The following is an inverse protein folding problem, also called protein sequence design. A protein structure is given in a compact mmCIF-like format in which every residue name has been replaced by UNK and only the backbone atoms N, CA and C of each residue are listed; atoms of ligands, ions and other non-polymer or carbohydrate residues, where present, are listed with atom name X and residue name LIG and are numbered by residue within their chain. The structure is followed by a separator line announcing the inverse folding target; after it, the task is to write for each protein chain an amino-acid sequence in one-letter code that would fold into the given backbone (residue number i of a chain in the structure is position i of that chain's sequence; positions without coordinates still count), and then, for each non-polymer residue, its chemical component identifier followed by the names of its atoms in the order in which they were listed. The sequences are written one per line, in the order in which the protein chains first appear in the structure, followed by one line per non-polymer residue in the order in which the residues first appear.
data_IF_139592021107
#
_entry.id   IF_139592021107
#
_cell.length_a   1.000
_cell.length_b   1.000
_cell.length_c   1.000
_cell.angle_alpha   90.00
_cell.angle_beta   90.00
_cell.angle_gamma   90.00
#
_symmetry.space_group_name_H-M   'P 1'
#
loop_
_entity.id
_entity.type
_entity.pdbx_description
1 polymer ?
#
# COMPACT_ATOMS: atom_id res chain seq x y z
N UNK A 1 -13.21 6.23 9.48
CA UNK A 1 -11.95 6.00 8.98
C UNK A 1 -11.37 4.57 8.86
N UNK A 2 -11.74 4.20 8.00
CA UNK A 2 -11.50 2.78 7.67
C UNK A 2 -10.71 3.44 6.36
N UNK A 3 -9.81 2.91 5.96
CA UNK A 3 -8.68 3.13 4.64
C UNK A 3 -9.04 1.37 3.76
N UNK A 4 -9.24 1.14 2.33
CA UNK A 4 -9.18 0.51 1.60
C UNK A 4 -8.09 0.61 0.22
N UNK A 5 -7.55 -0.23 0.27
CA UNK A 5 -6.65 -0.51 -1.22
C UNK A 5 -6.36 -1.61 -2.39
N UNK A 6 -6.84 -1.56 -3.44
CA UNK A 6 -6.70 -2.75 -4.45
C UNK A 6 -5.20 -2.69 -5.30
N UNK A 7 -4.53 -3.81 -4.62
CA UNK A 7 -2.99 -3.98 -5.29
C UNK A 7 -2.75 -4.81 -6.66
N UNK A 8 -2.39 -5.10 -7.54
CA UNK A 8 -2.04 -5.95 -8.75
C UNK A 8 -1.77 -7.20 -7.82
N UNK A 9 -2.24 -8.20 -8.34
CA UNK A 9 -1.99 -9.85 -7.39
C UNK A 9 -2.11 -10.82 -8.84
N UNK A 10 -1.31 -10.50 -9.57
CA UNK A 10 -1.02 -11.32 -11.34
C UNK A 10 -0.64 -12.54 -11.00
N UNK A 11 -1.57 -13.33 -11.90
CA UNK A 11 -1.26 -14.74 -11.54
C UNK A 11 -1.65 -15.99 -10.53
N UNK A 12 -1.77 -14.89 -9.16
CA UNK A 12 -2.23 -15.30 -8.56
C UNK A 12 -3.64 -15.27 -8.01
N UNK A 13 -4.49 -14.21 -8.25
CA UNK A 13 -5.89 -13.84 -8.20
C UNK A 13 -6.48 -14.65 -8.85
N UNK A 14 -7.75 -15.44 -8.05
CA UNK A 14 -8.75 -16.38 -8.60
C UNK A 14 -10.19 -15.46 -8.14
N UNK A 15 -11.15 -15.45 -9.15
CA UNK A 15 -12.39 -14.97 -8.55
C UNK A 15 -13.17 -16.02 -9.24
N UNK A 16 -14.82 -16.43 -8.51
CA UNK A 16 -15.40 -17.38 -8.65
C UNK A 16 -16.53 -17.07 -9.31
N UNK A 17 -16.96 -18.58 -9.56
CA UNK A 17 -18.20 -18.26 -9.90
C UNK A 17 -19.22 -18.00 -8.70
N UNK A 18 -20.73 -17.09 -9.46
CA UNK A 18 -21.33 -16.97 -8.47
C UNK A 18 -22.29 -18.30 -7.59
N UNK A 19 -22.46 -17.99 -6.15
CA UNK A 19 -22.69 -18.78 -4.97
C UNK A 19 -23.63 -18.45 -4.22
N UNK A 20 -24.68 -19.31 -4.30
CA UNK A 20 -26.12 -19.16 -3.69
C UNK A 20 -25.88 -18.93 -2.23
N UNK A 21 -26.46 -18.08 -1.85
CA UNK A 21 -26.60 -17.77 -0.13
C UNK A 21 -25.46 -17.04 -0.08
N UNK A 22 -24.64 -16.57 -0.67
CA UNK A 22 -23.15 -15.20 -0.81
C UNK A 22 -23.84 -14.30 -1.41
N UNK A 23 -23.39 -13.06 -0.37
CA UNK A 23 -23.21 -11.67 -1.53
C UNK A 23 -22.17 -12.11 -2.37
N UNK A 24 -22.49 -11.97 -3.57
CA UNK A 24 -21.65 -12.02 -4.91
C UNK A 24 -21.21 -10.51 -5.40
N UNK A 25 -20.13 -10.16 -5.32
CA UNK A 25 -20.12 -8.71 -5.61
C UNK A 25 -18.58 -8.85 -6.90
N UNK A 26 -18.43 -8.43 -7.36
CA UNK A 26 -17.69 -7.69 -8.37
C UNK A 26 -15.85 -7.28 -7.45
N UNK A 27 -14.91 -7.58 -8.32
CA UNK A 27 -13.90 -7.19 -7.62
C UNK A 27 -13.60 -5.16 -7.77
N UNK A 28 -14.56 -4.86 -9.11
CA UNK A 28 -14.23 -3.35 -9.03
C UNK A 28 -15.32 -2.73 -7.95
N UNK A 29 -16.92 -3.97 -7.24
CA UNK A 29 -17.31 -3.43 -6.47
C UNK A 29 -16.58 -3.36 -4.98
N UNK A 30 -15.92 -4.20 -4.69
CA UNK A 30 -15.52 -4.60 -3.44
C UNK A 30 -15.25 -3.22 -3.00
N UNK A 31 -14.05 -2.37 -2.98
CA UNK A 31 -13.86 -1.42 -2.22
C UNK A 31 -15.27 -0.10 -1.72
N UNK A 32 -16.03 0.20 -3.03
CA UNK A 32 -17.86 0.92 -2.43
C UNK A 32 -18.33 -0.40 -1.35
N UNK A 33 -18.36 -1.49 -1.91
CA UNK A 33 -18.38 -2.88 -0.76
C UNK A 33 -18.32 -2.28 0.83
N UNK A 34 -17.35 -2.62 0.79
CA UNK A 34 -16.52 -2.20 2.34
C UNK A 34 -16.63 -0.64 3.10
N UNK A 35 -16.08 0.17 2.15
CA UNK A 35 -16.04 1.47 2.90
C UNK A 35 -17.73 1.81 2.83
N UNK A 36 -18.68 1.47 1.98
CA UNK A 36 -19.87 2.31 2.43
C UNK A 36 -20.63 1.70 3.65
N UNK A 37 -20.43 0.30 4.11
CA UNK A 37 -20.56 -0.24 5.16
C UNK A 37 -20.20 -0.55 6.57
N UNK A 38 -18.83 -0.51 5.83
CA UNK A 38 -18.12 -0.78 7.79
C UNK A 38 -17.15 0.57 7.72
N UNK A 39 -17.18 0.69 9.70
CA UNK A 39 -16.19 1.59 10.29
C UNK A 39 -15.10 0.79 11.07
N UNK A 40 -15.20 -0.29 11.23
CA UNK A 40 -14.19 -0.80 11.86
C UNK A 40 -13.22 -2.25 11.06
N UNK A 41 -12.25 -2.86 11.52
CA UNK A 41 -11.77 -3.87 11.06
C UNK A 41 -12.72 -5.01 11.34
N UNK A 42 -13.19 -5.30 12.19
CA UNK A 42 -14.44 -6.03 13.24
C UNK A 42 -15.44 -6.33 12.01
N UNK A 43 -16.05 -5.53 11.71
CA UNK A 43 -17.23 -5.57 10.77
C UNK A 43 -17.46 -5.79 9.26
N UNK A 44 -15.28 -4.94 8.77
CA UNK A 44 -15.01 -5.73 7.52
C UNK A 44 -15.42 -7.54 7.91
N UNK A 45 -14.66 -8.02 8.80
CA UNK A 45 -14.27 -9.21 9.41
C UNK A 45 -15.85 -10.48 9.21
N UNK A 46 -16.66 -9.65 9.63
CA UNK A 46 -18.00 -10.00 10.06
C UNK A 46 -18.71 -10.33 8.23
N UNK A 47 -18.19 -9.14 7.33
CA UNK A 47 -19.36 -8.57 5.90
C UNK A 47 -18.08 -9.41 5.31
N UNK A 48 -16.49 -9.82 5.29
CA UNK A 48 -15.70 -10.95 4.32
C UNK A 48 -16.22 -12.24 4.74
N UNK A 49 -16.83 -12.48 5.96
CA UNK A 49 -17.64 -14.17 5.95
C UNK A 49 -18.83 -14.68 5.45
N UNK A 50 -19.54 -13.35 4.94
CA UNK A 50 -20.37 -13.48 3.71
C UNK A 50 -20.64 -12.90 2.48
N UNK A 51 -19.25 -13.04 2.01
CA UNK A 51 -19.91 -12.16 0.32
C UNK A 51 -18.57 -13.71 -0.08
N UNK A 52 -18.82 -13.38 -2.09
CA UNK A 52 -18.10 -14.22 -3.00
C UNK A 52 -17.57 -13.54 -3.63
N UNK A 53 -16.17 -13.01 -3.92
CA UNK A 53 -15.83 -12.42 -4.91
C UNK A 53 -15.85 -12.90 -6.62
N UNK A 54 -17.06 -12.53 -6.96
CA UNK A 54 -17.03 -12.90 -8.33
C UNK A 54 -16.38 -12.61 -9.28
N UNK A 55 -16.15 -13.45 -10.55
CA UNK A 55 -15.78 -13.56 -11.56
C UNK A 55 -16.43 -12.55 -13.02
N UNK A 56 -16.82 -11.27 -12.60
CA UNK A 56 -17.52 -9.75 -13.10
C UNK A 56 -16.83 -9.17 -13.83
N UNK A 57 -16.80 -8.90 -14.99
CA UNK A 57 -16.60 -7.44 -15.67
C UNK A 57 -17.37 -6.37 -15.68
N UNK A 58 -16.87 -5.32 -15.15
CA UNK A 58 -17.38 -4.18 -15.13
C UNK A 58 -18.13 -3.89 -16.18
N UNK A 59 -17.33 -4.16 -17.71
CA UNK A 59 -18.13 -4.29 -19.18
C UNK A 59 -17.22 -5.11 -19.92
N UNK A 60 -17.91 -5.35 -21.07
CA UNK A 60 -16.99 -6.33 -21.87
C UNK A 60 -15.42 -5.73 -22.38
N UNK A 61 -15.35 -4.06 -22.22
CA UNK A 61 -14.38 -3.60 -22.55
C UNK A 61 -13.53 -3.08 -21.84
N UNK A 62 -14.14 -3.89 -20.19
CA UNK A 62 -13.31 -3.39 -18.71
C UNK A 62 -13.31 -4.80 -18.17
N UNK A 63 -12.36 -5.49 -18.46
CA UNK A 63 -12.03 -6.67 -17.93
C UNK A 63 -11.55 -6.90 -16.27
N UNK A 64 -12.14 -7.70 -15.75
CA UNK A 64 -11.16 -7.83 -14.34
C UNK A 64 -9.69 -7.37 -14.13
N UNK A 65 -9.44 -6.65 -13.29
CA UNK A 65 -7.94 -6.78 -13.10
C UNK A 65 -7.60 -7.52 -11.83
N UNK A 66 -6.78 -8.37 -12.04
CA UNK A 66 -6.04 -9.02 -10.84
C UNK A 66 -5.85 -8.25 -9.19
N UNK A 67 -6.39 -8.50 -8.24
CA UNK A 67 -6.09 -7.81 -7.05
C UNK A 67 -6.11 -8.27 -5.80
N UNK A 68 -4.89 -8.05 -5.19
CA UNK A 68 -5.42 -8.17 -3.49
C UNK A 68 -5.84 -7.17 -2.88
N UNK A 69 -6.31 -7.14 -1.53
CA UNK A 69 -6.32 -5.84 -0.58
C UNK A 69 -5.89 -5.56 0.65
N UNK A 70 -5.31 -4.20 0.75
CA UNK A 70 -5.44 -4.25 2.32
C UNK A 70 -5.97 -2.98 2.80
N UNK A 71 -6.90 -3.66 3.68
CA UNK A 71 -7.05 -2.75 4.90
C UNK A 71 -7.17 -2.49 5.96
N UNK A 72 -7.55 -1.68 6.38
CA UNK A 72 -6.64 -0.56 7.58
C UNK A 72 -7.45 0.42 8.07
N UNK A 73 -8.23 0.35 9.35
CA UNK A 73 -8.83 1.00 10.49
C UNK A 73 -7.90 2.23 11.18
N UNK A 74 -8.90 3.29 11.72
CA UNK A 74 -7.97 4.44 12.56
C UNK A 74 -7.33 4.10 13.68
N UNK A 75 -7.72 2.62 14.10
CA UNK A 75 -7.05 1.94 15.23
C UNK A 75 -5.51 1.44 14.97
N UNK A 76 -4.90 1.46 13.82
CA UNK A 76 -4.09 1.11 13.04
C UNK A 76 -3.96 -0.82 12.94
N UNK A 77 -5.36 -0.99 13.13
CA UNK A 77 -5.20 -2.60 12.68
C UNK A 77 -5.41 -2.42 11.45
N UNK A 78 -4.76 -3.46 10.51
CA UNK A 78 -4.61 -3.66 9.16
C UNK A 78 -4.79 -5.35 9.07
N UNK A 79 -5.48 -5.50 7.51
CA UNK A 79 -5.82 -7.23 7.22
C UNK A 79 -5.38 -6.95 5.83
N UNK A 80 -5.18 -7.99 5.78
CA UNK A 80 -4.95 -8.39 3.59
C UNK A 80 -6.07 -9.26 3.46
N UNK A 81 -6.44 -8.90 2.61
CA UNK A 81 -7.75 -10.16 1.43
C UNK A 81 -6.77 -10.82 0.35
N UNK A 82 -6.69 -12.08 0.20
CA UNK A 82 -6.33 -12.53 -1.01
C UNK A 82 -7.25 -13.42 -1.38
N UNK A 83 -7.70 -13.89 -2.39
CA UNK A 83 -8.62 -14.64 -3.30
C UNK A 83 -7.69 -15.31 -4.21
N UNK A 84 -7.58 -16.47 -3.83
CA UNK A 84 -6.20 -17.36 -4.39
C UNK A 84 -7.40 -18.79 -4.62
N UNK A 85 -6.69 -19.60 -5.92
CA UNK A 85 -7.31 -20.82 -6.27
C UNK A 85 -8.00 -21.80 -5.34
N UNK A 86 -7.71 -21.73 -4.14
CA UNK A 86 -7.92 -22.79 -2.54
C UNK A 86 -9.21 -21.88 -2.16
N UNK A 87 -9.20 -20.40 -2.61
CA UNK A 87 -10.37 -19.73 -1.65
C UNK A 87 -9.49 -18.34 -1.42
N UNK A 88 -10.71 -17.45 -0.55
CA UNK A 88 -10.52 -16.24 -0.04
C UNK A 88 -9.86 -16.57 1.65
N UNK A 89 -8.34 -15.63 1.85
CA UNK A 89 -7.66 -16.04 3.06
C UNK A 89 -7.81 -14.45 3.24
N UNK A 90 -7.72 -14.38 4.83
CA UNK A 90 -7.85 -13.06 5.52
C UNK A 90 -7.01 -13.31 6.29
N UNK A 91 -6.08 -12.69 6.15
CA UNK A 91 -4.59 -12.41 6.93
C UNK A 91 -4.62 -11.20 7.90
N UNK A 92 -4.24 -11.28 9.30
CA UNK A 92 -4.17 -10.14 10.23
C UNK A 92 -2.85 -9.87 9.75
N UNK A 93 -2.50 -8.18 9.19
CA UNK A 93 -1.07 -7.29 9.13
C UNK A 93 -0.59 -6.67 10.08
N UNK A 94 0.55 -7.30 10.73
CA UNK A 94 1.03 -6.88 11.88
C UNK A 94 1.72 -5.67 11.48
N UNK A 95 2.32 -5.98 10.02
CA UNK A 95 3.50 -5.04 9.31
C UNK A 95 3.08 -3.66 8.95
N UNK A 96 1.28 -3.84 8.24
CA UNK A 96 0.44 -2.98 7.93
C UNK A 96 1.18 -2.00 6.66
N UNK A 97 1.68 -3.13 6.06
CA UNK A 97 2.21 -2.88 4.46
C UNK A 97 1.42 -3.78 3.53
N UNK A 98 1.75 -3.33 2.54
CA UNK A 98 1.19 -4.64 1.27
C UNK A 98 2.18 -4.19 -0.02
N UNK A 99 2.24 -5.40 -0.89
CA UNK A 99 2.79 -4.90 -2.13
C UNK A 99 2.18 -5.58 -3.41
N UNK A 100 2.71 -6.86 -3.90
CA UNK A 100 2.14 -7.49 -4.95
C UNK A 100 2.43 -8.71 -4.80
N UNK A 101 2.62 -10.20 -5.64
CA UNK A 101 2.99 -11.25 -5.62
C UNK A 101 4.41 -11.47 -4.67
N UNK A 102 4.49 -12.26 -4.00
CA UNK A 102 3.55 -13.92 -3.76
C UNK A 102 2.76 -13.05 -2.56
N UNK A 103 2.07 -14.43 -2.63
CA UNK A 103 1.23 -14.42 -1.80
C UNK A 103 1.72 -13.64 -0.06
N UNK A 104 0.67 -13.10 0.94
CA UNK A 104 1.12 -12.44 2.11
C UNK A 104 2.17 -13.52 3.60
N UNK A 105 1.51 -14.44 3.47
CA UNK A 105 1.91 -15.36 4.03
C UNK A 105 3.46 -15.17 4.12
N UNK A 106 4.45 -15.33 2.55
CA UNK A 106 5.51 -15.20 1.94
C UNK A 106 6.24 -14.26 2.26
N UNK A 107 6.05 -13.00 1.66
CA UNK A 107 6.17 -11.61 2.21
C UNK A 107 5.86 -11.78 3.58
N UNK A 108 5.50 -12.34 4.51
CA UNK A 108 6.02 -11.86 5.87
C UNK A 108 7.39 -13.29 6.49
N UNK A 109 6.80 -14.12 5.92
CA UNK A 109 8.05 -15.04 6.11
C UNK A 109 9.48 -14.36 5.66
N UNK A 110 9.42 -13.84 4.60
CA UNK A 110 10.88 -13.08 3.89
C UNK A 110 11.36 -12.32 4.72
N UNK A 111 10.78 -11.56 5.89
CA UNK A 111 10.74 -10.61 6.74
C UNK A 111 12.34 -11.43 7.72
N UNK A 112 12.12 -12.50 8.19
CA UNK A 112 12.81 -13.17 8.65
C UNK A 112 14.65 -13.24 8.23
N UNK A 113 14.61 -13.17 7.10
CA UNK A 113 15.81 -12.35 6.46
C UNK A 113 16.62 -11.42 6.76
N UNK A 114 15.76 -10.22 7.17
CA UNK A 114 16.10 -9.38 7.71
C UNK A 114 16.50 -8.60 9.11
N UNK A 115 16.22 -9.64 10.15
CA UNK A 115 16.13 -9.49 11.27
C UNK A 115 17.25 -8.75 11.81
N UNK A 116 18.80 -8.71 11.13
CA UNK A 116 19.58 -8.38 11.44
C UNK A 116 19.68 -6.56 11.33
N UNK A 117 19.26 -6.30 10.28
CA UNK A 117 19.11 -5.35 9.50
C UNK A 117 18.69 -3.67 10.81
N UNK A 118 19.61 -2.83 10.89
CA UNK A 118 19.79 -1.61 11.23
C UNK A 118 19.26 -0.53 11.43
N UNK A 119 19.00 0.83 11.93
CA UNK A 119 19.14 2.10 11.21
C UNK A 119 20.77 2.52 12.26
N UNK A 120 20.85 1.61 12.88
CA UNK A 120 22.28 1.78 13.94
C UNK A 120 23.63 1.55 13.23
N UNK A 121 24.58 1.58 13.68
CA UNK A 121 26.02 1.61 13.07
C UNK A 121 26.36 0.19 14.08
N UNK A 122 26.56 -1.39 12.97
CA UNK A 122 26.42 -2.90 13.47
C UNK A 122 27.72 -2.85 14.22
N UNK A 123 27.30 -3.17 15.66
CA UNK A 123 28.68 -4.11 15.89
C UNK A 123 29.53 -4.99 15.56
N UNK A 124 30.87 -5.10 15.47
CA UNK A 124 31.76 -5.60 15.27
C UNK A 124 31.61 -7.13 15.94
N UNK A 125 30.72 -7.84 14.96
CA UNK A 125 30.47 -9.81 15.96
C UNK A 125 31.07 -10.22 14.43
N UNK A 126 32.07 -10.03 13.82
CA UNK A 126 33.19 -10.35 13.18
C UNK A 126 34.17 -10.80 13.59
N UNK A 127 35.24 -10.35 14.53
CA UNK A 127 36.43 -10.90 15.34
C UNK A 127 36.53 -9.37 16.38
N UNK A 128 36.84 -9.64 17.63
CA UNK A 128 37.61 -8.58 18.34
C UNK A 128 38.82 -8.42 17.85
N UNK A 129 39.66 -9.11 16.99
CA UNK A 129 41.14 -9.35 16.93
C UNK A 129 41.11 -8.21 15.70
N UNK A 130 40.13 -8.01 15.00
CA UNK A 130 40.11 -7.32 13.71
C UNK A 130 39.81 -6.03 13.79
N UNK A 131 39.75 -5.07 13.88
CA UNK A 131 39.43 -3.34 13.77
C UNK A 131 38.18 -3.11 12.31
N UNK A 132 37.10 -3.04 12.84
CA UNK A 132 35.86 -2.48 11.62
C UNK A 132 35.11 -1.41 12.07
N UNK A 133 36.32 -0.15 11.34
CA UNK A 133 36.74 1.28 11.61
C UNK A 133 34.73 1.68 11.55
N UNK A 134 34.06 0.98 10.59
CA UNK A 134 32.53 1.65 10.68
C UNK A 134 32.64 3.24 9.37
N UNK A 135 33.26 2.38 8.42
CA UNK A 135 33.84 3.49 7.34
C UNK A 135 32.56 4.26 6.34
N UNK A 136 31.43 4.04 6.74
CA UNK A 136 30.45 4.46 6.60
C UNK A 136 29.38 4.41 7.30
N UNK A 137 28.40 5.96 7.14
CA UNK A 137 27.20 5.50 7.68
C UNK A 137 25.99 4.36 7.12
N UNK A 138 25.38 4.31 7.89
CA UNK A 138 23.41 2.88 7.01
C UNK A 138 24.50 1.63 6.61
N UNK A 139 25.73 1.72 7.63
CA UNK A 139 26.31 0.41 7.03
C UNK A 139 25.46 -0.99 8.21
N UNK A 140 23.93 -0.29 9.05
CA UNK A 140 23.39 -1.68 9.96
C UNK A 140 22.31 -1.84 8.70
N UNK A 141 22.19 -0.98 7.78
CA UNK A 141 20.69 -1.34 7.09
C UNK A 141 21.09 -1.55 5.20
N UNK A 142 22.81 -2.40 5.63
CA UNK A 142 23.61 -2.37 4.32
C UNK A 142 23.02 -3.38 3.35
N UNK A 143 22.20 -4.38 3.99
CA UNK A 143 21.54 -5.62 3.41
C UNK A 143 20.07 -5.12 3.10
N UNK A 144 19.83 -4.38 3.37
CA UNK A 144 17.92 -3.59 2.64
C UNK A 144 18.43 -3.86 1.04
N UNK A 145 17.20 -4.71 0.33
CA UNK A 145 17.43 -4.66 -0.55
C UNK A 145 17.04 -3.88 -1.93
N UNK A 146 17.51 -3.45 -3.00
CA UNK A 146 17.09 -1.80 -3.67
C UNK A 146 16.27 -2.20 -4.82
N UNK A 147 16.05 -3.55 -5.47
CA UNK A 147 15.22 -4.10 -6.40
C UNK A 147 13.67 -3.40 -6.37
N UNK A 148 13.37 -2.90 -7.51
CA UNK A 148 11.97 -2.68 -7.86
C UNK A 148 11.02 -3.63 -7.68
N UNK A 149 11.44 -5.31 -7.83
CA UNK A 149 10.14 -6.03 -7.33
C UNK A 149 9.37 -5.83 -6.30
N UNK A 150 8.54 -6.41 -6.27
CA UNK A 150 7.50 -6.64 -4.70
C UNK A 150 7.93 -7.39 -3.47
N UNK A 151 8.72 -7.88 -3.74
CA UNK A 151 9.48 -8.77 -2.17
C UNK A 151 10.49 -7.52 -1.76
N UNK A 152 11.50 -6.95 -2.77
CA UNK A 152 12.11 -6.00 -2.48
C UNK A 152 11.62 -4.61 -1.91
N UNK A 153 10.69 -4.19 -2.39
CA UNK A 153 9.39 -2.81 -2.05
C UNK A 153 8.77 -3.55 -0.60
N UNK A 154 8.68 -4.53 -0.54
CA UNK A 154 7.79 -5.15 0.86
C UNK A 154 8.85 -4.58 1.69
N UNK A 155 9.82 -5.63 1.96
CA UNK A 155 10.84 -5.22 3.20
C UNK A 155 11.56 -3.67 3.07
N UNK A 156 11.75 -3.31 2.39
CA UNK A 156 12.28 -1.47 2.25
C UNK A 156 10.71 -0.90 3.12
N UNK A 157 9.68 -0.60 2.46
CA UNK A 157 8.90 0.01 3.14
C UNK A 157 8.10 -0.16 4.47
N UNK A 158 8.76 -1.49 4.77
CA UNK A 158 7.92 -2.05 6.01
C UNK A 158 9.37 -1.44 7.14
N UNK A 159 10.66 -1.89 6.83
CA UNK A 159 11.58 -1.07 7.56
C UNK A 159 11.94 0.43 7.60
N UNK A 160 11.73 1.19 6.90
CA UNK A 160 10.98 3.09 6.37
C UNK A 160 10.18 2.88 8.14
N UNK A 161 8.86 2.09 7.52
CA UNK A 161 7.97 2.28 8.22
C UNK A 161 8.06 2.64 9.90
N UNK A 162 8.75 1.28 10.26
CA UNK A 162 9.37 0.84 11.77
C UNK A 162 10.28 1.47 12.26
N UNK A 163 10.93 2.36 11.18
CA UNK A 163 12.15 3.38 11.18
C UNK A 163 12.05 5.04 11.35
N UNK A 164 10.83 5.24 10.77
CA UNK A 164 10.59 6.13 11.13
C UNK A 164 9.88 7.34 12.07
N UNK A 165 10.76 8.12 12.51
CA UNK A 165 10.06 9.33 13.69
C UNK A 165 8.28 9.49 13.56
N UNK A 166 8.20 9.34 14.29
CA UNK A 166 6.76 9.63 14.54
C UNK A 166 6.53 11.57 15.38
N UNK A 167 6.23 12.59 14.54
CA UNK A 167 5.83 14.03 14.90
C UNK A 167 4.74 14.14 15.34
N UNK A 168 4.51 15.39 16.01
CA UNK A 168 3.19 15.89 16.47
C UNK A 168 2.52 16.27 15.74
N UNK A 169 2.73 16.92 13.88
CA UNK A 169 1.92 17.29 13.69
C UNK A 169 1.62 17.00 12.75
N UNK A 170 0.52 16.93 12.04
CA UNK A 170 -0.16 16.28 11.09
C UNK A 170 0.83 16.75 9.65
N UNK A 171 1.37 18.10 9.13
CA UNK A 171 1.98 18.12 8.36
C UNK A 171 3.87 17.65 8.35
N UNK A 172 4.06 17.11 9.45
CA UNK A 172 5.45 16.39 9.45
C UNK A 172 4.80 14.85 9.55
N UNK A 173 4.24 14.52 9.60
CA UNK A 173 3.68 13.00 9.92
C UNK A 173 3.28 12.66 8.15
N UNK A 174 2.87 13.71 7.63
CA UNK A 174 2.51 13.27 6.42
C UNK A 174 3.56 12.98 5.46
N UNK A 175 4.39 14.72 5.67
CA UNK A 175 5.51 14.74 4.92
C UNK A 175 6.34 13.01 5.14
N UNK A 176 6.62 12.58 6.99
CA UNK A 176 7.38 11.44 6.52
C UNK A 176 6.64 10.17 6.03
N UNK A 177 5.27 10.21 5.77
CA UNK A 177 4.47 9.26 5.17
C UNK A 177 4.85 8.90 3.40
N UNK A 178 4.95 10.49 3.07
CA UNK A 178 5.05 10.43 1.85
C UNK A 178 6.72 9.89 1.35
N UNK A 179 7.92 10.62 2.37
CA UNK A 179 9.30 10.10 2.46
C UNK A 179 9.00 8.32 2.38
N UNK A 180 8.10 7.31 3.32
CA UNK A 180 8.59 6.42 3.32
C UNK A 180 7.54 5.67 2.12
N UNK A 181 7.14 6.01 1.02
CA UNK A 181 6.07 5.53 -0.15
C UNK A 181 7.09 5.99 -0.89
N UNK A 182 7.81 7.37 -1.48
CA UNK A 182 9.25 7.37 -2.23
C UNK A 182 10.42 6.68 -2.02
N UNK A 183 10.69 5.73 -0.18
CA UNK A 183 11.53 4.93 -0.48
C UNK A 183 11.40 3.43 -1.69
N UNK A 184 9.87 2.87 -2.31
CA UNK A 184 9.44 2.37 -2.84
C UNK A 184 8.94 2.35 -4.29
N UNK A 185 9.06 3.98 -4.23
CA UNK A 185 8.68 4.66 -5.55
C UNK A 185 9.02 3.78 -7.01
N UNK A 186 8.63 3.70 -7.82
CA UNK A 186 8.94 3.34 -9.11
C UNK A 186 9.35 4.77 -10.13
N UNK A 187 11.01 4.47 -10.38
CA UNK A 187 10.78 5.80 -11.58
C UNK A 187 10.97 5.07 -12.80
N UNK A 188 10.58 6.29 -13.88
CA UNK A 188 10.74 5.51 -15.46
C UNK A 188 11.97 5.29 -15.84
N UNK A 189 11.99 3.77 -16.32
CA UNK A 189 12.94 3.31 -17.11
C UNK A 189 13.64 2.32 -16.15
N UNK A 190 12.99 1.85 -14.95
CA UNK A 190 13.76 1.07 -14.05
C UNK A 190 13.18 -0.25 -14.01
N UNK A 191 11.87 0.13 -14.51
CA UNK A 191 11.29 -1.69 -14.29
C UNK A 191 10.36 -2.00 -15.82
N UNK A 192 10.98 -2.50 -16.87
CA UNK A 192 10.45 -3.17 -18.47
C UNK A 192 9.43 -3.86 -17.64
N UNK A 193 8.04 -4.29 -18.34
CA UNK A 193 7.19 -5.25 -18.53
C UNK A 193 6.88 -5.27 -19.54
N UNK A 194 7.63 -4.72 -20.62
CA UNK A 194 7.13 -5.29 -22.12
C UNK A 194 8.04 -4.42 -22.73
N UNK A 195 8.26 -5.14 -24.17
CA UNK A 195 8.96 -4.33 -24.87
C UNK A 195 9.11 -2.71 -25.12
N UNK A 196 9.69 -1.93 -24.54
CA UNK A 196 10.15 -0.30 -24.41
C UNK A 196 8.89 0.08 -23.55
N UNK A 197 7.73 -1.25 -22.84
CA UNK A 197 7.30 -0.48 -21.36
C UNK A 197 7.32 -0.28 -20.52
N UNK A 198 7.67 0.78 -19.82
CA UNK A 198 8.07 0.28 -18.53
C UNK A 198 7.20 0.88 -17.62
N UNK A 199 7.04 0.10 -16.09
CA UNK A 199 6.02 0.57 -14.92
C UNK A 199 6.62 1.94 -14.01
N UNK A 200 6.14 2.33 -13.58
CA UNK A 200 6.16 3.97 -12.86
C UNK A 200 5.48 4.18 -11.92
N UNK A 201 5.61 4.72 -10.47
CA UNK A 201 4.80 5.16 -9.76
C UNK A 201 3.91 6.24 -10.07
N UNK A 202 2.59 6.36 -10.70
CA UNK A 202 1.33 6.98 -11.42
C UNK A 202 1.41 8.35 -10.51
N UNK A 203 1.38 7.93 -9.27
CA UNK A 203 0.92 9.06 -7.53
C UNK A 203 0.92 7.81 -6.66
N UNK A 204 1.13 8.69 -5.53
CA UNK A 204 1.02 8.28 -4.19
C UNK A 204 0.30 9.11 -3.72
N UNK A 205 -0.33 8.47 -2.70
CA UNK A 205 -1.82 8.82 -1.64
C UNK A 205 -1.36 8.39 -0.25
N UNK A 206 -2.03 8.95 0.41
CA UNK A 206 -2.09 8.61 2.09
C UNK A 206 -3.40 9.57 2.70
N UNK A 207 -4.32 8.67 3.48
CA UNK A 207 -5.28 9.19 4.04
C UNK A 207 -5.19 9.55 5.45
N UNK A 208 -5.73 10.58 6.21
CA UNK A 208 -6.10 10.96 7.78
C UNK A 208 -7.26 9.94 7.87
N UNK A 209 -7.78 9.12 8.40
CA UNK A 209 -8.17 8.05 9.01
C UNK A 209 -9.15 8.94 9.58
N UNK A 210 -8.61 9.37 11.08
CA UNK A 210 -9.77 10.48 12.17
C UNK A 210 -10.06 11.69 11.15
N UNK A 211 -9.44 12.09 10.53
CA UNK A 211 -9.71 13.60 10.08
C UNK A 211 -10.51 13.32 8.72
N UNK A 212 -10.89 12.31 8.23
CA UNK A 212 -11.19 12.22 6.22
C UNK A 212 -10.68 12.83 5.51
N UNK A 213 -9.33 13.03 5.18
CA UNK A 213 -8.86 13.83 4.71
C UNK A 213 -7.66 13.32 3.91
N UNK A 214 -7.84 13.08 2.36
CA UNK A 214 -7.01 12.39 1.40
C UNK A 214 -5.88 13.79 1.09
N UNK A 215 -4.03 12.99 1.04
CA UNK A 215 -3.32 13.51 0.41
C UNK A 215 -3.05 12.67 -0.89
N UNK A 216 -2.54 13.33 -1.99
CA UNK A 216 -1.82 12.66 -2.86
C UNK A 216 -0.64 13.63 -3.77
N UNK A 217 0.38 13.11 -4.46
CA UNK A 217 1.12 13.28 -4.99
C UNK A 217 1.29 12.97 -6.48
N UNK A 218 1.84 13.65 -7.32
CA UNK A 218 1.44 12.43 -8.71
C UNK A 218 3.28 12.59 -8.89
N UNK A 219 3.58 11.45 -9.91
CA UNK A 219 4.91 11.14 -10.84
C UNK A 219 5.38 13.01 -11.27
N UNK A 220 4.42 13.74 -11.52
CA UNK A 220 5.05 15.08 -12.23
C UNK A 220 4.29 16.55 -11.38
N UNK A 221 3.48 16.52 -10.46
CA UNK A 221 3.38 17.27 -9.57
C UNK A 221 3.97 16.83 -8.04
N UNK A 222 4.84 17.34 -7.64
CA UNK A 222 5.48 16.28 -6.66
C UNK A 222 4.82 17.43 -4.99
N UNK A 223 3.99 18.62 -5.11
CA UNK A 223 3.26 19.36 -3.91
C UNK A 223 2.01 18.51 -3.48
N UNK A 224 2.13 18.41 -2.32
CA UNK A 224 1.11 17.54 -1.77
C UNK A 224 0.03 18.53 -1.81
N UNK A 225 -0.95 17.44 -2.89
CA UNK A 225 -2.00 18.49 -3.06
C UNK A 225 -3.48 17.49 -1.78
N UNK A 226 -4.06 18.13 -1.45
CA UNK A 226 -5.02 17.93 -0.39
C UNK A 226 -6.33 17.51 -0.56
N UNK A 227 -7.20 16.78 -0.34
CA UNK A 227 -9.22 16.81 -0.34
C UNK A 227 -9.63 16.44 1.17
N UNK A 228 -10.43 17.51 1.30
CA UNK A 228 -10.81 17.30 2.97
C UNK A 228 -12.22 16.61 2.60
N UNK A 229 -12.79 15.55 2.78
CA UNK A 229 -14.09 15.06 2.62
C UNK A 229 -15.16 15.61 3.25
N UNK A 230 -15.01 16.61 4.62
CA UNK A 230 -15.69 17.39 5.55
C UNK A 230 -15.88 18.48 5.16
N UNK A 231 -15.46 19.17 4.05
CA UNK A 231 -15.42 20.14 2.97
C UNK A 231 -17.22 19.94 2.23
N UNK A 232 -17.52 18.97 1.86
CA UNK A 232 -18.32 18.83 1.04
C UNK A 232 -19.40 18.08 1.15
N UNK A 233 -20.86 18.53 0.74
CA UNK A 233 -22.06 17.86 1.71
C UNK A 233 -22.19 16.16 1.04
N UNK A 234 -22.17 15.44 2.43
CA UNK A 234 -21.44 14.01 2.44
C UNK A 234 -23.33 13.40 1.99
N UNK A 235 -24.37 14.49 2.01
CA UNK A 235 -25.73 13.63 1.74
C UNK A 235 -25.72 14.29 0.06
N UNK A 236 -24.90 14.38 -0.41
CA UNK A 236 -25.46 14.36 -1.86
C UNK A 236 -25.36 12.97 -2.76
N UNK A 237 -26.38 12.99 -3.36
CA UNK A 237 -26.48 12.39 -4.00
C UNK A 237 -26.37 12.28 -5.66
N UNK A 238 -25.29 12.74 -5.62
CA UNK A 238 -24.30 12.84 -6.98
C UNK A 238 -22.65 12.73 -6.50
N UNK A 239 -22.24 12.16 -7.07
CA UNK A 239 -20.84 11.79 -6.98
C UNK A 239 -19.48 13.45 -7.32
N UNK A 240 -19.05 13.75 -6.33
CA UNK A 240 -18.00 15.00 -6.14
C UNK A 240 -16.49 14.28 -6.79
N UNK A 241 -16.38 14.98 -7.91
CA UNK A 241 -14.90 14.34 -8.43
C UNK A 241 -14.45 15.28 -8.81
N UNK A 242 -12.64 15.58 -8.18
CA UNK A 242 -11.82 16.30 -8.58
C UNK A 242 -11.01 15.70 -9.51
N UNK A 243 -10.77 16.64 -10.50
CA UNK A 243 -9.27 16.37 -11.12
C UNK A 243 -8.10 15.84 -10.98
N UNK A 244 -7.27 15.51 -11.48
CA UNK A 244 -5.94 15.03 -10.42
C UNK A 244 -5.30 16.36 -10.75
N UNK A 245 -4.61 16.86 -10.21
CA UNK A 245 -3.60 18.04 -9.99
C UNK A 245 -1.94 17.44 -10.78
N UNK A 246 -1.71 16.90 -11.64
CA UNK A 246 -0.60 16.41 -12.49
C UNK A 246 0.50 17.29 -13.08
N UNK A 247 -0.27 18.34 -13.33
CA UNK A 247 1.03 19.91 -14.14
C UNK A 247 2.24 19.41 -13.01
N UNK A 248 3.46 19.77 -13.16
CA UNK A 248 4.75 20.02 -12.33
C UNK A 248 4.20 21.61 -11.57
N UNK A 249 4.34 21.51 -10.08
CA UNK A 249 4.28 22.90 -10.06
C UNK A 249 5.46 23.64 -9.47
N UNK A 250 6.01 24.62 -9.32
CA UNK A 250 7.64 25.24 -8.86
C UNK A 250 6.73 26.60 -7.83
N UNK A 251 7.26 26.40 -6.94
CA UNK A 251 7.07 27.67 -6.25
C UNK A 251 8.47 29.04 -6.33
N UNK A 252 7.96 30.21 -6.85
CA UNK A 252 8.95 30.99 -7.67
C UNK A 252 9.57 31.78 -6.26
N UNK A 253 10.51 31.92 -5.76
CA UNK A 253 10.87 32.57 -5.06
C UNK A 253 11.39 33.94 -5.22
N UNK A 254 11.54 34.33 -6.38
CA UNK A 254 11.81 35.05 -7.35
C UNK A 254 11.40 35.41 -8.71
#
# INVERSE_FOLDING_TARGET
GLGMAGLNYPGNATYYEEKENKDNIASFEFIPWILGQCSTISEVKDLLSRINIADLNFSEKMQTSSLHWLIADKTGTSLVVETDKDGMHIYDNPVGCLTNNPQFPKQLFNLNNYADVSPKMPKNNFSDKVNMAGYSRGLGSHNLPGGMDSESRFVRVAFNKFNAPIAETEEENIDTYFHILHSVEQQKGLDEVGPNSFEYTIYSDGTNLDKGIFYYTTYSNKQINVVDMNKEDLDSSNLISYNMLDKTKFNHQN
#
